data_IF_113954607351
#
_entry.id   IF_113954607351
#
_cell.length_a   1.000
_cell.length_b   1.000
_cell.length_c   1.000
_cell.angle_alpha   90.00
_cell.angle_beta   90.00
_cell.angle_gamma   90.00
#
_symmetry.space_group_name_H-M   'P 1'
#
loop_
_entity.id
_entity.type
_entity.pdbx_description
1 polymer ?
#
# COMPACT_ATOMS: atom_id res chain seq x y z
N UNK A 1 -15.68 -49.45 42.11
CA UNK A 1 -16.59 -48.45 41.39
C UNK A 1 -15.02 -47.62 40.85
N UNK A 2 -13.95 -47.59 41.14
CA UNK A 2 -12.35 -46.68 40.48
C UNK A 2 -12.31 -46.81 38.98
N UNK A 3 -12.60 -48.44 38.53
CA UNK A 3 -12.46 -48.89 36.98
C UNK A 3 -13.17 -47.94 35.82
N UNK A 4 -14.16 -48.09 36.11
CA UNK A 4 -15.79 -47.10 35.37
C UNK A 4 -15.46 -46.05 35.06
N UNK A 5 -14.85 -45.44 36.13
CA UNK A 5 -14.60 -43.66 36.11
C UNK A 5 -13.66 -43.58 35.09
N UNK A 6 -13.03 -44.18 35.37
CA UNK A 6 -11.52 -43.84 34.84
C UNK A 6 -11.68 -43.97 33.00
N UNK A 7 -12.08 -45.12 33.06
CA UNK A 7 -12.76 -45.29 30.95
C UNK A 7 -13.85 -44.32 30.44
N UNK A 8 -14.75 -43.79 31.08
CA UNK A 8 -15.31 -42.79 31.22
C UNK A 8 -14.52 -41.22 30.82
N UNK A 9 -13.09 -41.05 31.51
CA UNK A 9 -12.61 -40.23 31.42
C UNK A 9 -11.68 -39.94 30.69
N UNK A 10 -11.35 -41.23 30.17
CA UNK A 10 -10.58 -41.32 28.89
C UNK A 10 -11.13 -40.99 27.73
N UNK A 11 -12.78 -41.55 27.80
CA UNK A 11 -13.63 -40.95 26.78
C UNK A 11 -13.98 -39.70 26.09
N UNK A 12 -14.23 -39.00 27.56
CA UNK A 12 -14.50 -37.69 27.79
C UNK A 12 -13.13 -36.96 26.79
N UNK A 13 -12.09 -37.27 27.58
CA UNK A 13 -10.70 -36.22 27.25
C UNK A 13 -10.60 -37.01 25.69
N UNK A 14 -10.41 -37.97 24.83
CA UNK A 14 -10.48 -38.37 23.84
C UNK A 14 -11.18 -37.26 22.62
N UNK A 15 -12.95 -37.18 22.99
CA UNK A 15 -13.57 -36.56 22.05
C UNK A 15 -13.03 -34.89 22.40
N UNK A 16 -12.71 -34.44 23.50
CA UNK A 16 -12.85 -33.25 23.74
C UNK A 16 -11.42 -32.70 22.62
N UNK A 17 -9.98 -33.73 22.90
CA UNK A 17 -8.79 -33.03 22.03
C UNK A 17 -9.44 -33.20 20.56
N UNK A 18 -10.73 -33.85 20.22
CA UNK A 18 -11.19 -34.03 18.86
C UNK A 18 -12.05 -32.52 17.93
N UNK A 19 -11.90 -31.66 19.32
CA UNK A 19 -13.02 -30.74 18.88
C UNK A 19 -11.87 -29.69 18.89
N UNK A 20 -10.44 -29.59 19.15
CA UNK A 20 -9.95 -28.48 18.97
C UNK A 20 -9.87 -28.22 17.54
N UNK A 21 -10.26 -26.88 16.98
CA UNK A 21 -10.07 -26.73 15.82
C UNK A 21 -8.77 -26.89 14.21
N UNK A 22 -8.78 -27.69 13.73
CA UNK A 22 -8.17 -27.82 13.16
C UNK A 22 -8.02 -26.21 12.09
N UNK A 23 -7.43 -25.18 12.76
CA UNK A 23 -7.27 -24.10 12.26
C UNK A 23 -6.23 -22.86 12.64
N UNK A 24 -5.23 -23.04 12.61
CA UNK A 24 -4.38 -22.72 12.75
C UNK A 24 -3.42 -23.37 11.86
N UNK A 25 -3.24 -22.88 10.32
CA UNK A 25 -2.67 -23.02 9.12
C UNK A 25 -2.13 -21.59 9.59
N UNK A 26 -0.84 -21.15 10.10
CA UNK A 26 -0.68 -19.95 9.37
C UNK A 26 -0.34 -19.82 7.73
N UNK A 27 -1.28 -18.64 7.75
CA UNK A 27 -1.25 -17.86 5.93
C UNK A 27 0.06 -17.74 5.44
N UNK A 28 1.18 -18.32 5.30
CA UNK A 28 2.66 -18.20 4.88
C UNK A 28 1.90 -17.54 3.63
N UNK A 29 1.48 -16.30 3.22
CA UNK A 29 0.85 -15.42 2.26
C UNK A 29 2.46 -15.37 1.45
N UNK A 30 2.31 -16.28 0.28
CA UNK A 30 3.63 -16.41 -0.64
C UNK A 30 3.38 -15.23 -0.66
N UNK A 31 4.50 -14.07 -1.16
CA UNK A 31 4.66 -12.70 -1.54
C UNK A 31 4.94 -13.42 -2.95
N UNK A 32 4.20 -13.32 -3.71
CA UNK A 32 4.78 -13.19 -5.38
C UNK A 32 5.53 -12.56 -5.40
N UNK A 33 6.83 -12.60 -6.01
CA UNK A 33 8.10 -11.92 -6.13
C UNK A 33 8.03 -10.13 -6.67
N UNK A 34 7.34 -9.79 -5.82
CA UNK A 34 6.80 -8.44 -6.27
C UNK A 34 7.58 -7.49 -6.87
N UNK A 35 7.54 -7.69 -8.42
CA UNK A 35 8.78 -6.25 -9.30
C UNK A 35 7.65 -5.31 -9.68
N UNK A 36 8.90 -4.14 -9.65
CA UNK A 36 8.60 -2.75 -10.29
C UNK A 36 8.36 -2.27 -8.75
N UNK A 37 7.23 -0.47 -9.03
CA UNK A 37 7.65 0.45 -8.50
C UNK A 37 6.48 0.09 -7.68
N UNK A 38 5.10 -0.39 -7.89
CA UNK A 38 4.03 -0.78 -7.03
C UNK A 38 3.90 -2.13 -6.53
N UNK A 39 5.28 -1.76 -5.43
CA UNK A 39 5.20 -3.08 -5.04
C UNK A 39 5.21 -2.27 -3.13
N UNK A 40 5.21 -3.18 -2.29
CA UNK A 40 4.89 -2.98 -1.05
C UNK A 40 6.09 -2.41 -0.64
N UNK A 41 6.51 -1.50 0.60
CA UNK A 41 7.37 -0.82 0.79
C UNK A 41 7.90 0.14 -0.25
N UNK A 42 7.08 0.47 -1.37
CA UNK A 42 7.22 1.98 -2.04
C UNK A 42 8.55 1.63 -2.36
N UNK A 43 9.52 0.70 -3.23
CA UNK A 43 10.78 0.62 -3.37
C UNK A 43 11.40 1.71 -4.49
N UNK A 44 10.48 2.22 -5.48
CA UNK A 44 10.83 3.68 -6.19
C UNK A 44 10.33 4.98 -5.67
N UNK A 45 10.25 5.06 -4.02
CA UNK A 45 9.56 6.34 -3.38
C UNK A 45 8.64 7.52 -4.01
N UNK A 46 7.78 6.27 -5.05
CA UNK A 46 6.73 7.32 -6.01
C UNK A 46 6.05 8.21 -4.87
N UNK A 47 5.58 9.56 -5.44
CA UNK A 47 4.12 10.25 -4.86
C UNK A 47 3.05 9.91 -4.93
N UNK A 48 2.01 10.36 -5.03
CA UNK A 48 0.59 10.30 -5.75
C UNK A 48 0.62 11.35 -6.41
N UNK A 49 -0.13 11.63 -7.74
CA UNK A 49 -0.61 12.66 -8.50
C UNK A 49 -2.24 12.61 -8.65
N UNK A 50 -2.95 13.28 -8.45
CA UNK A 50 -2.59 15.34 -7.74
C UNK A 50 -2.27 14.25 -5.91
N UNK A 51 -1.42 15.36 -5.21
CA UNK A 51 -1.42 15.36 -4.19
C UNK A 51 -2.92 15.57 -3.30
N UNK A 52 -3.21 14.80 -2.47
CA UNK A 52 -4.77 14.68 -1.69
C UNK A 52 -4.40 15.71 -0.25
N UNK A 53 -5.15 16.89 0.25
CA UNK A 53 -4.47 17.08 1.36
C UNK A 53 -4.49 15.54 2.32
N UNK A 54 -5.13 14.62 2.49
CA UNK A 54 -5.32 13.32 3.33
C UNK A 54 -3.86 12.52 3.23
N UNK A 55 -3.33 13.12 2.01
CA UNK A 55 -1.76 11.89 2.17
C UNK A 55 -1.05 12.23 3.14
N UNK A 56 -0.40 11.09 3.54
CA UNK A 56 0.72 11.31 4.75
C UNK A 56 2.23 11.42 3.82
N UNK A 57 2.85 12.66 4.32
CA UNK A 57 3.90 13.36 3.66
C UNK A 57 5.00 13.01 4.31
N UNK A 58 6.28 12.06 3.91
CA UNK A 58 6.86 11.25 4.76
C UNK A 58 7.93 12.70 4.71
N UNK A 59 8.79 13.16 5.64
CA UNK A 59 10.01 13.93 6.69
C UNK A 59 11.20 13.72 5.13
N UNK A 60 11.89 12.61 4.46
CA UNK A 60 12.03 12.41 3.44
C UNK A 60 12.53 12.28 2.60
N UNK A 61 10.97 12.53 1.62
CA UNK A 61 10.47 12.43 0.83
C UNK A 61 11.60 12.96 -0.49
N UNK A 62 11.79 12.26 -1.98
CA UNK A 62 12.10 12.45 -2.88
C UNK A 62 12.41 14.24 -3.04
N UNK A 63 13.37 15.12 -3.84
CA UNK A 63 13.04 15.99 -3.79
C UNK A 63 12.07 16.65 -5.14
N UNK A 64 12.18 16.09 -5.98
CA UNK A 64 11.12 15.92 -7.04
C UNK A 64 9.63 16.01 -6.58
N UNK A 65 9.60 15.13 -5.83
CA UNK A 65 8.11 14.93 -4.98
C UNK A 65 7.47 16.29 -3.89
N UNK A 66 9.01 16.91 -3.28
CA UNK A 66 8.78 18.16 -2.74
C UNK A 66 8.33 18.83 -3.46
N UNK A 67 8.99 19.14 -4.58
CA UNK A 67 8.96 20.58 -5.59
C UNK A 67 7.39 19.98 -6.51
N UNK A 68 6.54 19.30 -6.53
CA UNK A 68 5.52 18.90 -6.89
C UNK A 68 4.56 19.74 -6.21
N UNK A 69 4.50 19.30 -4.69
CA UNK A 69 3.76 20.00 -3.75
C UNK A 69 3.68 21.69 -3.50
N UNK A 70 4.90 22.08 -3.99
CA UNK A 70 5.53 23.56 -3.67
C UNK A 70 4.97 23.67 -5.05
N UNK A 71 4.84 23.71 -6.17
CA UNK A 71 4.23 24.24 -7.73
C UNK A 71 2.75 24.35 -7.45
N UNK A 72 2.50 23.12 -7.02
CA UNK A 72 0.81 22.40 -7.28
C UNK A 72 0.36 21.92 -5.55
N UNK A 73 -0.49 22.73 -5.11
CA UNK A 73 -1.01 22.65 -3.58
C UNK A 73 -2.00 21.26 -3.37
N UNK A 74 -1.44 20.50 -2.19
CA UNK A 74 -2.68 19.54 -2.35
C UNK A 74 -3.80 19.81 -2.27
N UNK A 75 -5.09 18.87 -2.98
CA UNK A 75 -6.49 19.13 -3.35
C UNK A 75 -7.29 18.15 -2.20
N UNK A 76 -8.27 18.55 -2.04
CA UNK A 76 -9.40 17.80 -1.61
C UNK A 76 -10.97 17.14 -2.50
N UNK A 77 -10.48 17.77 -3.76
CA UNK A 77 -11.21 17.61 -4.71
C UNK A 77 -11.36 15.69 -5.38
N UNK A 78 -12.03 15.53 -5.12
CA UNK A 78 -12.99 14.04 -5.34
C UNK A 78 -12.09 13.59 -6.77
N UNK A 79 -11.92 12.36 -7.43
CA UNK A 79 -11.93 12.05 -8.35
C UNK A 79 -12.64 12.04 -9.45
N UNK A 80 -12.64 12.48 -10.54
CA UNK A 80 -13.74 12.93 -11.85
C UNK A 80 -13.95 14.41 -11.54
N UNK A 81 -13.97 15.55 -10.60
CA UNK A 81 -13.92 16.83 -10.95
C UNK A 81 -13.32 17.61 -11.23
N UNK A 82 -13.83 18.35 -12.43
CA UNK A 82 -12.81 19.32 -12.95
C UNK A 82 -11.61 19.97 -12.26
N UNK A 83 -11.41 20.40 -11.38
CA UNK A 83 -10.39 20.61 -9.79
C UNK A 83 -9.43 19.60 -9.98
N UNK A 84 -10.03 18.42 -9.80
CA UNK A 84 -9.06 17.19 -9.78
C UNK A 84 -8.36 16.94 -10.78
N UNK A 85 -8.98 16.85 -12.21
CA UNK A 85 -8.31 17.12 -13.93
C UNK A 85 -7.16 18.06 -13.64
N UNK A 86 -7.63 19.30 -13.59
CA UNK A 86 -7.06 19.83 -13.56
C UNK A 86 -5.06 19.96 -12.32
N UNK A 87 -5.80 19.56 -11.53
CA UNK A 87 -4.58 19.38 -10.34
C UNK A 87 -3.68 18.24 -11.44
N UNK A 88 -4.46 16.75 -11.43
CA UNK A 88 -4.02 16.12 -12.14
C UNK A 88 -2.67 16.64 -13.29
N UNK A 89 -3.15 17.25 -13.81
CA UNK A 89 -2.65 18.11 -15.43
C UNK A 89 -1.10 18.47 -14.99
N UNK A 90 -1.14 19.68 -13.96
CA UNK A 90 -0.40 20.24 -13.64
C UNK A 90 0.51 19.48 -12.58
N UNK A 91 0.47 18.56 -11.73
CA UNK A 91 1.21 17.89 -11.07
C UNK A 91 1.78 16.92 -12.46
N UNK A 92 1.23 16.14 -13.21
CA UNK A 92 1.93 15.01 -14.16
C UNK A 92 2.96 16.01 -15.49
N UNK A 93 2.26 17.07 -15.15
CA UNK A 93 3.69 18.11 -15.92
C UNK A 93 4.80 18.40 -14.95
N UNK A 94 4.24 19.01 -13.57
CA UNK A 94 5.51 19.27 -12.45
C UNK A 94 6.49 17.94 -12.72
N UNK A 95 6.26 16.51 -12.73
CA UNK A 95 6.93 15.84 -12.44
C UNK A 95 7.66 15.35 -13.50
N UNK A 96 7.20 15.37 -14.74
CA UNK A 96 8.37 15.63 -15.88
C UNK A 96 9.55 16.84 -16.06
N UNK A 97 8.91 18.03 -15.71
CA UNK A 97 9.27 18.71 -15.28
C UNK A 97 10.52 19.05 -14.60
N UNK A 98 10.33 18.21 -13.65
CA UNK A 98 11.61 18.02 -12.32
C UNK A 98 12.14 16.34 -12.65
N UNK A 99 12.35 15.46 -13.81
CA UNK A 99 12.78 14.73 -13.92
C UNK A 99 12.45 13.47 -13.90
N UNK A 100 11.40 13.95 -13.01
CA UNK A 100 10.37 12.40 -12.81
C UNK A 100 10.03 11.63 -14.09
N UNK A 101 9.26 10.44 -13.93
CA UNK A 101 8.66 9.46 -14.64
C UNK A 101 7.25 9.40 -14.08
N UNK A 102 6.29 10.10 -15.19
CA UNK A 102 4.90 9.33 -14.59
C UNK A 102 4.47 8.01 -14.62
N UNK A 103 3.93 7.34 -13.77
CA UNK A 103 3.27 6.22 -13.98
C UNK A 103 1.93 5.97 -13.67
N UNK A 104 0.91 5.24 -14.42
CA UNK A 104 -0.23 4.95 -14.23
C UNK A 104 -0.29 3.58 -13.65
N UNK A 105 -0.85 3.64 -12.13
CA UNK A 105 -1.18 2.52 -11.41
C UNK A 105 -2.74 2.02 -12.37
N UNK A 106 -2.14 0.89 -12.64
CA UNK A 106 -3.41 -0.20 -13.32
C UNK A 106 -3.77 -0.94 -12.11
N UNK A 107 -3.38 -1.39 -10.96
CA UNK A 107 -3.64 -2.17 -10.07
C UNK A 107 -3.90 -1.90 -8.96
N UNK A 108 -5.01 -0.85 -8.73
CA UNK A 108 -5.09 -0.26 -7.69
C UNK A 108 -4.87 -1.33 -5.98
N UNK A 109 -4.14 -1.23 -5.09
CA UNK A 109 -4.24 -1.61 -4.17
C UNK A 109 -4.33 -0.91 -2.67
N UNK A 110 -4.60 -0.94 -1.57
CA UNK A 110 -4.18 -0.31 -0.03
C UNK A 110 -3.77 0.24 -0.09
N UNK A 111 -2.10 -0.11 -0.53
CA UNK A 111 -1.20 0.44 -0.33
C UNK A 111 -1.03 1.75 -1.68
N UNK A 112 -1.40 1.46 -2.62
CA UNK A 112 -1.71 2.68 -4.03
C UNK A 112 -2.82 2.52 -4.84
N UNK A 113 -3.08 3.44 -3.85
CA UNK A 113 -4.82 4.19 -3.90
C UNK A 113 -4.62 5.02 -5.68
N UNK A 114 -3.66 6.00 -5.55
CA UNK A 114 -3.89 7.20 -6.44
C UNK A 114 -3.60 6.42 -8.09
N UNK A 115 -4.55 7.20 -9.09
CA UNK A 115 -4.32 6.47 -10.38
C UNK A 115 -2.88 6.51 -11.44
N UNK A 116 -2.34 7.73 -10.23
CA UNK A 116 -0.78 8.00 -11.00
C UNK A 116 -0.15 8.36 -10.03
N UNK A 117 1.11 8.13 -9.73
CA UNK A 117 2.11 8.59 -9.40
C UNK A 117 3.63 9.59 -9.91
N UNK A 118 4.94 10.30 -9.53
CA UNK A 118 5.53 10.65 -9.96
C UNK A 118 6.41 9.81 -9.46
N UNK A 119 7.20 8.96 -10.35
CA UNK A 119 8.85 8.56 -9.74
C UNK A 119 9.65 9.25 -10.12
N UNK A 120 10.49 9.56 -9.18
CA UNK A 120 11.51 10.49 -9.37
C UNK A 120 12.56 9.76 -9.31
N UNK A 121 13.53 10.55 -9.99
CA UNK A 121 15.09 10.27 -10.62
C UNK A 121 15.44 10.01 -9.15
N UNK A 122 16.33 8.96 -8.67
CA UNK A 122 16.83 8.70 -7.75
C UNK A 122 18.25 8.72 -7.96
N UNK A 123 18.87 9.06 -8.94
CA UNK A 123 20.14 9.35 -9.48
C UNK A 123 20.79 11.07 -9.26
N UNK A 124 19.52 11.43 -9.17
CA UNK A 124 20.44 12.99 -9.02
C UNK A 124 20.38 13.69 -7.41
N UNK A 125 20.53 12.50 -6.42
CA UNK A 125 20.77 13.25 -5.00
C UNK A 125 22.48 13.45 -5.33
N UNK A 126 22.57 14.49 -5.35
CA UNK A 126 23.86 15.20 -4.95
C UNK A 126 23.72 16.28 -3.84
#
# INVERSE_FOLDING_TARGET
MQKQHKIFVNQIIALLLALLPFGYIPQVQAQASCSGCLCPGNPCRLCPLPAMTSDIVADDEPETCKKIRQEVPPIDSQPGSNEYFASLDQSTMSCVKNGGDVIKNSRRSEIFTSRYYCKPDLSTRK
#
